data_IF_307088636269
#
_entry.id   IF_307088636269
#
_cell.length_a   1.000
_cell.length_b   1.000
_cell.length_c   1.000
_cell.angle_alpha   90.00
_cell.angle_beta   90.00
_cell.angle_gamma   90.00
#
_symmetry.space_group_name_H-M   'P 1'
#
loop_
_entity.id
_entity.type
_entity.pdbx_description
1 polymer ?
#
# COMPACT_ATOMS: atom_id res chain seq x y z
N UNK A 1 -31.18 19.71 1.51
CA UNK A 1 -31.12 18.10 0.68
C UNK A 1 -29.98 17.72 0.68
N UNK A 2 -29.48 17.29 2.10
CA UNK A 2 -28.65 16.21 1.56
C UNK A 2 -28.70 14.75 1.03
N UNK A 3 -28.00 14.57 0.05
CA UNK A 3 -27.37 13.56 -0.35
C UNK A 3 -27.09 12.37 0.43
N UNK A 4 -27.68 10.94 0.80
CA UNK A 4 -26.99 10.22 1.62
C UNK A 4 -26.47 9.76 1.03
N UNK A 5 -25.32 9.41 0.66
CA UNK A 5 -24.36 8.30 -0.05
C UNK A 5 -23.83 7.14 1.13
N UNK A 6 -24.41 6.20 0.67
CA UNK A 6 -24.23 4.86 1.30
C UNK A 6 -22.50 4.49 2.22
N UNK A 7 -22.67 3.93 3.03
CA UNK A 7 -21.41 3.91 3.72
C UNK A 7 -20.12 3.13 2.24
N UNK A 8 -19.00 3.50 2.15
CA UNK A 8 -18.19 2.62 1.55
C UNK A 8 -18.04 1.17 2.02
N UNK A 9 -17.96 0.39 1.35
CA UNK A 9 -18.19 -1.07 1.16
C UNK A 9 -16.60 -1.71 1.23
N UNK A 10 -16.00 -1.91 2.28
CA UNK A 10 -14.97 -2.20 2.51
C UNK A 10 -14.79 -4.14 1.92
N UNK A 11 -13.86 -4.69 1.56
CA UNK A 11 -13.63 -6.21 1.29
C UNK A 11 -12.73 -6.52 2.02
N UNK A 12 -12.07 -7.72 2.34
CA UNK A 12 -11.10 -8.12 3.23
C UNK A 12 -9.61 -8.77 1.98
N UNK A 13 -8.83 -9.31 2.75
CA UNK A 13 -7.66 -9.71 2.32
C UNK A 13 -8.30 -11.05 1.63
N UNK A 14 -8.60 -11.73 1.92
CA UNK A 14 -8.97 -13.24 1.05
C UNK A 14 -9.51 -12.95 -0.05
N UNK A 15 -10.17 -11.54 -0.23
CA UNK A 15 -11.23 -11.40 -1.58
C UNK A 15 -9.99 -10.84 -2.40
N UNK A 16 -9.19 -10.04 -1.54
CA UNK A 16 -8.15 -8.87 -2.78
C UNK A 16 -7.13 -10.26 -2.68
N UNK A 17 -6.31 -10.99 -2.58
CA UNK A 17 -5.43 -12.24 -2.90
C UNK A 17 -6.27 -12.55 -4.01
N UNK A 18 -7.62 -13.46 -3.71
CA UNK A 18 -8.46 -13.95 -4.95
C UNK A 18 -8.81 -13.11 -6.08
N UNK A 19 -9.17 -11.98 -5.71
CA UNK A 19 -8.99 -10.79 -6.92
C UNK A 19 -7.89 -10.57 -7.72
N UNK A 20 -6.60 -10.81 -7.36
CA UNK A 20 -5.42 -10.40 -7.66
C UNK A 20 -5.05 -11.89 -8.67
N UNK A 21 -5.42 -13.49 -8.21
CA UNK A 21 -5.11 -14.37 -8.92
C UNK A 21 -5.78 -14.14 -9.52
N UNK A 22 -7.01 -14.08 -9.93
CA UNK A 22 -7.91 -14.34 -10.69
C UNK A 22 -7.25 -13.09 -12.17
N UNK A 23 -6.46 -12.25 -12.19
CA UNK A 23 -6.18 -10.90 -13.32
C UNK A 23 -5.27 -12.10 -14.11
N UNK A 24 -3.97 -12.89 -13.42
CA UNK A 24 -3.48 -13.62 -14.02
C UNK A 24 -1.94 -12.73 -14.15
N UNK A 25 -2.09 -12.33 -13.22
CA UNK A 25 -0.78 -10.48 -13.08
C UNK A 25 -0.25 -10.92 -11.34
N UNK A 26 0.90 -11.03 -11.49
CA UNK A 26 1.39 -11.09 -10.07
C UNK A 26 1.12 -10.06 -8.56
N UNK A 27 0.07 -10.14 -8.10
CA UNK A 27 -0.89 -8.92 -7.31
C UNK A 27 0.37 -8.18 -6.19
N UNK A 28 -0.26 -6.70 -6.28
CA UNK A 28 0.83 -5.71 -6.05
C UNK A 28 -0.37 -5.09 -4.89
N UNK A 29 0.17 -4.69 -3.71
CA UNK A 29 -0.95 -3.91 -2.82
C UNK A 29 -0.02 -3.28 -1.86
N UNK A 30 -1.08 -2.48 -1.25
CA UNK A 30 -0.49 -1.17 -0.37
C UNK A 30 -0.88 -1.73 1.01
N UNK A 31 -0.02 -1.60 2.15
CA UNK A 31 -0.57 -1.82 3.43
C UNK A 31 -0.29 -0.72 4.29
N UNK A 32 -1.27 0.21 4.80
CA UNK A 32 -1.18 1.50 5.39
C UNK A 32 -1.22 0.98 6.94
N UNK A 33 -0.06 1.65 7.92
CA UNK A 33 0.14 1.40 8.85
C UNK A 33 0.04 2.84 10.01
N UNK A 34 -0.93 3.11 10.37
CA UNK A 34 -1.07 4.63 11.48
C UNK A 34 -1.12 5.67 10.40
N UNK A 35 -1.55 5.57 9.74
CA UNK A 35 -2.40 6.52 8.33
C UNK A 35 -3.46 7.20 9.16
N UNK A 36 -3.70 8.62 9.02
CA UNK A 36 -4.91 8.75 10.17
C UNK A 36 -5.09 10.45 8.83
N UNK A 37 -4.60 10.69 8.07
CA UNK A 37 -4.97 11.71 7.25
C UNK A 37 -5.58 10.67 5.96
N UNK A 38 -7.03 11.27 5.61
CA UNK A 38 -7.69 10.48 4.54
C UNK A 38 -7.42 11.71 3.21
N UNK A 39 -6.97 12.45 2.99
CA UNK A 39 -5.88 12.81 1.96
C UNK A 39 -4.74 11.99 1.74
N UNK A 40 -3.55 11.50 2.03
CA UNK A 40 -2.70 10.48 2.15
C UNK A 40 -3.33 9.20 1.70
N UNK A 41 -4.65 8.70 2.22
CA UNK A 41 -4.88 7.21 1.73
C UNK A 41 -5.65 7.73 0.33
N UNK A 42 -6.17 8.82 0.16
CA UNK A 42 -6.79 8.99 -1.42
C UNK A 42 -5.82 8.94 -2.26
N UNK A 43 -4.52 9.56 -1.79
CA UNK A 43 -3.49 9.97 -2.75
C UNK A 43 -2.77 8.58 -3.07
N UNK A 44 -2.78 7.58 -2.10
CA UNK A 44 -2.05 6.12 -2.37
C UNK A 44 -3.28 5.51 -3.05
N UNK A 45 -4.75 5.48 -2.89
CA UNK A 45 -5.66 4.65 -3.88
C UNK A 45 -5.70 5.37 -5.15
N UNK A 46 -5.36 6.08 -5.45
CA UNK A 46 -5.14 6.86 -7.34
C UNK A 46 -3.59 6.29 -7.32
N UNK A 47 -2.62 6.11 -6.44
CA UNK A 47 -1.50 5.62 -7.34
C UNK A 47 -1.15 4.38 -7.05
N UNK A 48 -1.94 3.39 -6.17
CA UNK A 48 -1.96 2.10 -6.48
C UNK A 48 -2.73 1.61 -7.79
N UNK A 49 -3.83 2.27 -8.37
CA UNK A 49 -4.89 2.02 -9.59
C UNK A 49 -4.09 3.08 -10.41
N UNK A 50 -2.77 4.04 -10.57
CA UNK A 50 -2.66 4.32 -11.71
C UNK A 50 -1.27 3.76 -12.04
N UNK A 51 -0.65 2.79 -10.67
CA UNK A 51 0.48 1.98 -11.93
C UNK A 51 0.03 0.47 -11.43
N UNK A 52 -1.18 -0.17 -11.57
CA UNK A 52 -1.77 -1.51 -11.63
C UNK A 52 -1.37 -2.45 -10.83
N UNK A 53 -1.65 -1.42 -9.78
CA UNK A 53 -1.55 -2.19 -8.26
C UNK A 53 -3.05 -3.05 -7.90
N UNK A 54 -3.36 -3.86 -6.91
CA UNK A 54 -4.80 -4.70 -7.02
C UNK A 54 -5.61 -4.30 -5.90
N UNK A 55 -4.72 -3.39 -5.08
CA UNK A 55 -5.80 -2.80 -3.86
C UNK A 55 -5.03 -2.31 -2.72
N UNK A 56 -5.56 -1.95 -1.50
CA UNK A 56 -5.09 -1.10 -0.55
C UNK A 56 -5.85 -1.62 0.79
N UNK A 57 -5.13 -2.06 1.47
CA UNK A 57 -5.48 -2.62 3.11
C UNK A 57 -5.41 -1.34 4.16
N UNK A 58 -5.96 -1.26 4.69
CA UNK A 58 -6.48 -0.63 6.45
C UNK A 58 -6.20 -0.83 7.58
N UNK A 59 -6.44 -0.37 8.63
CA UNK A 59 -6.40 -1.41 9.91
C UNK A 59 -8.13 -0.85 10.31
N UNK A 60 -8.65 -1.43 10.75
CA UNK A 60 -9.83 -1.24 11.25
C UNK A 60 -10.38 0.40 12.40
N UNK A 61 -9.13 0.76 13.26
CA UNK A 61 -8.90 1.50 14.31
C UNK A 61 -7.76 2.51 13.98
N UNK A 62 -7.78 3.38 14.34
CA UNK A 62 -6.40 4.46 14.13
C UNK A 62 -5.78 4.43 12.47
N UNK A 63 -7.24 4.48 12.13
CA UNK A 63 -6.97 4.69 10.25
C UNK A 63 -7.60 5.53 9.77
N UNK A 64 -7.29 6.20 8.70
CA UNK A 64 -8.40 7.35 7.91
C UNK A 64 -9.45 6.39 7.34
N UNK A 65 -10.69 6.35 7.16
CA UNK A 65 -11.35 5.75 6.01
C UNK A 65 -11.91 6.39 5.02
N UNK A 66 -12.49 5.53 4.13
CA UNK A 66 -12.92 5.83 2.59
C UNK A 66 -14.11 6.81 3.04
N UNK A 67 -13.78 8.24 3.06
CA UNK A 67 -14.95 9.05 3.32
C UNK A 67 -14.70 10.34 2.21
N UNK A 68 -15.91 11.61 2.41
CA UNK A 68 -15.53 12.19 1.23
C UNK A 68 -14.17 12.88 0.66
N UNK A 69 -12.87 13.26 1.74
CA UNK A 69 -11.99 13.95 1.30
C UNK A 69 -11.04 12.70 0.66
N UNK A 70 -11.22 11.26 0.95
CA UNK A 70 -10.26 10.01 0.37
C UNK A 70 -10.94 10.36 -1.43
N UNK A 71 -12.41 10.26 -1.05
CA UNK A 71 -12.78 10.31 -2.35
C UNK A 71 -12.41 11.51 -3.19
N UNK A 72 -12.58 12.68 -2.85
CA UNK A 72 -11.86 13.73 -4.14
C UNK A 72 -10.49 13.57 -4.17
N UNK A 73 -10.38 13.05 -2.99
CA UNK A 73 -8.10 13.19 -3.14
C UNK A 73 -7.71 11.80 -4.15
N UNK A 74 -8.77 10.48 -4.25
CA UNK A 74 -8.20 9.88 -5.00
C UNK A 74 -8.78 9.60 -6.31
N UNK A 75 -9.45 11.23 -6.52
CA UNK A 75 -10.26 11.36 -8.26
C UNK A 75 -11.35 10.16 -8.44
N UNK A 76 -11.71 9.93 -7.67
CA UNK A 76 -12.88 9.09 -8.15
C UNK A 76 -12.37 7.47 -7.94
N UNK A 77 -11.08 7.52 -7.93
CA UNK A 77 -11.08 5.50 -8.31
C UNK A 77 -10.41 4.89 -7.31
N UNK A 78 -11.48 5.56 -5.89
CA UNK A 78 -12.10 4.58 -4.56
C UNK A 78 -13.13 3.89 -5.19
N UNK A 79 -14.01 4.01 -6.30
CA UNK A 79 -15.01 3.68 -7.18
C UNK A 79 -14.32 2.12 -7.37
N UNK A 80 -13.63 2.11 -7.99
CA UNK A 80 -12.92 0.54 -8.63
C UNK A 80 -11.52 0.28 -8.30
N UNK A 81 -10.89 0.38 -7.16
CA UNK A 81 -9.93 -0.18 -6.76
C UNK A 81 -10.44 -0.63 -5.17
N UNK A 82 -10.47 -1.65 -4.68
CA UNK A 82 -10.93 -2.33 -3.70
C UNK A 82 -10.07 -2.14 -2.48
N UNK A 83 -10.30 -1.70 -1.74
CA UNK A 83 -9.96 -1.25 -0.10
C UNK A 83 -10.38 -2.31 1.10
N UNK A 84 -9.68 -3.10 1.76
CA UNK A 84 -10.01 -3.83 2.37
C UNK A 84 -9.46 -3.45 3.74
N UNK A 85 -10.32 -3.44 4.69
CA UNK A 85 -10.14 -2.82 6.23
C UNK A 85 -9.79 -4.32 7.06
N UNK A 86 -8.96 -4.32 8.22
CA UNK A 86 -8.62 -5.07 9.05
C UNK A 86 -8.49 -5.31 10.25
N UNK A 87 -8.77 -6.11 11.31
CA UNK A 87 -8.62 -5.50 12.72
C UNK A 87 -7.16 -5.82 12.87
N UNK A 88 -6.44 -6.42 12.31
CA UNK A 88 -4.97 -7.07 12.62
C UNK A 88 -3.86 -7.21 11.62
N UNK A 89 -3.32 -6.09 11.29
CA UNK A 89 -2.54 -6.03 10.46
C UNK A 89 -1.34 -7.33 9.84
N UNK A 90 -0.51 -7.82 11.30
CA UNK A 90 0.50 -8.67 11.15
C UNK A 90 -0.09 -9.82 10.89
N UNK A 91 -1.49 -10.27 11.24
CA UNK A 91 -2.03 -11.18 11.01
C UNK A 91 -2.51 -11.15 9.04
N UNK A 92 -2.48 -9.91 8.47
CA UNK A 92 -3.04 -9.75 7.13
C UNK A 92 -1.65 -10.17 6.42
N UNK A 93 -0.60 -9.59 7.12
CA UNK A 93 0.53 -9.58 6.53
C UNK A 93 1.09 -10.96 6.73
N UNK A 94 0.90 -11.53 7.47
CA UNK A 94 1.27 -13.47 7.54
C UNK A 94 0.09 -13.95 6.55
N UNK A 95 -1.31 -13.54 6.05
CA UNK A 95 -1.84 -14.21 4.82
C UNK A 95 -1.11 -13.83 3.87
N UNK A 96 -0.83 -12.35 3.30
CA UNK A 96 0.19 -12.37 2.17
C UNK A 96 1.39 -13.72 1.93
N UNK A 97 1.87 -13.18 2.70
CA UNK A 97 2.90 -14.44 3.13
C UNK A 97 2.70 -16.33 2.50
N UNK A 98 1.48 -16.23 3.14
CA UNK A 98 1.39 -17.63 3.01
C UNK A 98 1.09 -18.04 1.55
N UNK A 99 0.59 -16.64 0.79
CA UNK A 99 -0.19 -16.42 -0.56
C UNK A 99 1.20 -16.28 -1.71
N UNK A 100 2.30 -16.05 -0.93
CA UNK A 100 3.33 -16.16 -1.96
C UNK A 100 3.82 -14.86 -2.24
N UNK A 101 3.46 -14.07 -1.48
CA UNK A 101 4.11 -12.77 -1.23
C UNK A 101 4.85 -12.07 -0.71
N UNK A 102 5.96 -11.70 -1.01
CA UNK A 102 7.23 -10.66 0.05
C UNK A 102 6.47 -9.22 0.09
N UNK A 103 6.60 -9.48 1.28
CA UNK A 103 6.01 -8.35 2.53
C UNK A 103 7.67 -7.04 2.57
N UNK A 104 7.08 -5.80 1.91
CA UNK A 104 8.10 -5.15 1.83
C UNK A 104 7.55 -3.35 2.85
N UNK A 105 8.52 -3.44 3.84
CA UNK A 105 8.46 -2.10 4.65
C UNK A 105 9.22 -1.12 4.50
N UNK A 106 8.37 0.05 4.26
CA UNK A 106 9.27 1.07 3.74
C UNK A 106 9.82 1.91 5.09
N UNK A 107 11.22 2.14 5.66
CA UNK A 107 11.40 3.14 6.36
C UNK A 107 13.05 3.33 6.07
N UNK A 108 13.57 4.22 7.08
CA UNK A 108 14.78 4.69 7.03
C UNK A 108 15.59 3.45 7.53
N UNK A 109 17.23 3.22 7.32
CA UNK A 109 17.79 2.21 7.51
C UNK A 109 17.64 1.27 7.23
N UNK A 110 16.60 0.88 5.94
CA UNK A 110 16.43 -0.26 5.85
C UNK A 110 17.91 -0.69 5.15
N UNK A 111 18.14 -2.14 5.22
CA UNK A 111 19.29 -3.07 4.41
C UNK A 111 18.93 -3.02 3.12
N UNK A 112 17.95 -2.39 2.41
CA UNK A 112 18.21 -2.50 0.94
C UNK A 112 17.24 -0.89 0.84
N UNK A 113 17.74 -1.01 -0.77
CA UNK A 113 16.94 0.46 -1.26
C UNK A 113 16.09 0.11 -2.71
N UNK A 114 15.84 1.11 -2.71
CA UNK A 114 14.57 1.11 -3.87
C UNK A 114 15.66 0.54 -4.97
N UNK A 115 16.62 1.48 -5.30
CA UNK A 115 17.41 1.15 -6.36
C UNK A 115 17.81 -0.48 -6.48
N UNK A 116 17.93 -0.88 -6.13
CA UNK A 116 19.07 -2.19 -6.00
C UNK A 116 17.73 -3.64 -5.71
N UNK A 117 16.36 -3.05 -5.07
CA UNK A 117 15.68 -3.97 -4.93
C UNK A 117 14.74 -4.56 -6.30
N UNK A 118 14.93 -5.65 -6.69
CA UNK A 118 14.14 -6.39 -7.99
C UNK A 118 12.82 -7.13 -7.85
N UNK A 119 12.41 -7.16 -6.71
CA UNK A 119 11.17 -8.07 -6.35
C UNK A 119 9.72 -7.44 -6.72
N UNK A 120 10.40 -6.06 -7.65
CA UNK A 120 8.49 -5.95 -7.70
C UNK A 120 7.75 -6.53 -9.09
N UNK A 121 8.78 -6.93 -9.78
CA UNK A 121 7.83 -8.48 -10.84
C UNK A 121 7.45 -9.45 -10.21
N UNK A 122 7.96 -9.72 -8.67
CA UNK A 122 6.81 -11.12 -7.64
C UNK A 122 5.43 -10.55 -6.96
N UNK A 123 4.66 -11.06 -6.74
CA UNK A 123 3.65 -11.25 -5.44
C UNK A 123 4.59 -10.40 -4.86
N UNK A 124 4.00 -8.65 -4.46
CA UNK A 124 4.43 -7.76 -3.37
C UNK A 124 3.75 -7.16 -2.75
N UNK A 125 3.89 -7.33 -1.55
CA UNK A 125 3.15 -6.03 -0.56
C UNK A 125 4.15 -4.87 0.10
N UNK A 126 3.50 -4.20 -0.28
CA UNK A 126 4.85 -2.15 0.17
C UNK A 126 3.80 -1.98 1.29
N UNK A 127 4.18 -1.93 2.91
CA UNK A 127 3.37 -1.21 3.86
C UNK A 127 5.03 -0.28 3.78
N UNK A 128 3.40 1.24 4.13
CA UNK A 128 4.06 2.64 4.64
C UNK A 128 3.19 2.94 5.81
N UNK A 129 4.15 3.17 6.76
CA UNK A 129 3.84 4.09 8.03
C UNK A 129 3.65 5.33 7.86
N UNK A 130 3.44 6.04 8.93
CA UNK A 130 3.28 7.41 9.05
C UNK A 130 4.38 8.32 9.16
N UNK A 131 4.40 9.44 8.73
CA UNK A 131 5.70 10.27 8.52
C UNK A 131 6.39 10.15 9.77
N UNK A 132 6.08 10.44 11.03
CA UNK A 132 6.90 10.63 12.66
C UNK A 132 6.63 8.93 13.07
N UNK A 133 6.26 8.50 13.57
CA UNK A 133 6.16 7.39 13.92
C UNK A 133 6.81 5.91 12.78
N UNK A 134 6.60 6.05 11.95
CA UNK A 134 6.91 5.15 10.76
C UNK A 134 5.65 3.98 10.87
N UNK A 135 6.74 2.63 10.38
CA UNK A 135 5.67 1.11 10.50
C UNK A 135 5.97 1.12 12.48
N UNK A 136 4.63 0.86 12.75
CA UNK A 136 4.75 -0.10 14.12
C UNK A 136 5.52 -1.36 14.58
N UNK A 137 5.62 -1.71 15.22
CA UNK A 137 7.23 -2.29 15.39
C UNK A 137 6.83 -4.19 14.95
N UNK A 138 5.95 -4.10 15.53
CA UNK A 138 5.33 -5.73 15.29
C UNK A 138 4.61 -5.87 13.72
N UNK A 139 4.23 -5.03 13.19
CA UNK A 139 4.01 -4.76 11.42
C UNK A 139 5.71 -4.75 10.78
N UNK A 140 6.83 -4.01 11.15
CA UNK A 140 8.16 -4.12 10.89
C UNK A 140 8.65 -5.49 10.99
N UNK A 141 8.64 -6.10 12.22
CA UNK A 141 8.84 -7.10 12.56
C UNK A 141 8.76 -8.90 11.41
N UNK A 142 7.17 -8.11 10.89
CA UNK A 142 6.48 -9.20 10.06
C UNK A 142 6.86 -9.01 8.93
N UNK A 143 7.95 -7.82 8.33
CA UNK A 143 7.92 -7.51 7.17
C UNK A 143 9.41 -8.33 6.64
N UNK A 144 9.50 -9.25 5.44
CA UNK A 144 10.24 -10.12 4.67
C UNK A 144 11.59 -9.14 4.33
N UNK A 145 11.36 -7.43 4.30
CA UNK A 145 12.28 -6.88 3.75
C UNK A 145 11.76 -5.45 4.12
N UNK A 146 13.10 -5.00 4.92
CA UNK A 146 12.81 -3.26 4.98
C UNK A 146 13.88 -2.59 4.23
N UNK A 147 12.94 -1.68 3.15
CA UNK A 147 13.90 -0.65 1.94
C UNK A 147 13.35 0.57 2.61
N UNK A 148 14.50 1.13 1.86
CA UNK A 148 14.50 2.62 2.13
C UNK A 148 14.81 3.49 0.70
N UNK A 149 13.88 4.36 0.26
CA UNK A 149 13.89 5.39 -0.71
C UNK A 149 15.38 6.25 -0.35
N UNK A 150 16.46 6.32 -1.52
CA UNK A 150 17.59 7.01 -1.17
C UNK A 150 17.00 8.38 -1.58
N UNK A 151 17.53 9.42 -0.83
CA UNK A 151 17.58 10.79 -0.43
C UNK A 151 18.54 11.50 -0.44
N UNK A 152 18.97 12.55 -0.89
CA UNK A 152 19.78 13.49 -1.03
C UNK A 152 19.26 14.78 0.05
N UNK A 153 20.15 15.39 0.41
CA UNK A 153 20.31 16.57 1.36
C UNK A 153 19.72 16.09 2.74
N UNK A 154 19.36 17.35 3.28
CA UNK A 154 19.07 17.12 4.50
C UNK A 154 17.59 16.74 5.63
N UNK A 155 16.89 16.55 3.85
CA UNK A 155 15.44 15.79 4.23
C UNK A 155 15.59 14.41 4.79
N UNK A 156 14.55 14.59 5.89
CA UNK A 156 14.68 12.48 6.64
C UNK A 156 13.88 11.78 6.04
N UNK A 157 12.68 12.14 5.79
CA UNK A 157 11.44 11.29 4.83
C UNK A 157 10.73 12.37 4.37
N UNK A 158 10.01 11.14 3.34
CA UNK A 158 8.90 11.83 2.93
C UNK A 158 7.86 11.90 2.88
N UNK A 159 6.48 12.51 2.52
CA UNK A 159 5.13 11.93 2.77
C UNK A 159 4.88 10.90 2.48
N UNK A 160 3.93 10.18 3.51
CA UNK A 160 4.01 8.29 2.71
C UNK A 160 2.95 8.24 1.70
N UNK A 161 2.53 9.04 1.50
CA UNK A 161 1.20 9.00 -0.12
C UNK A 161 2.22 9.46 -1.00
N UNK A 162 3.91 10.03 -1.07
CA UNK A 162 4.70 10.30 -2.19
C UNK A 162 5.46 9.40 -1.80
N UNK A 163 6.19 8.73 -0.67
CA UNK A 163 6.83 7.40 -0.42
C UNK A 163 6.13 6.48 -1.16
N UNK A 164 5.09 5.73 -0.98
CA UNK A 164 4.16 4.98 -1.90
C UNK A 164 4.50 5.32 -3.15
N UNK A 165 3.84 6.06 -3.51
CA UNK A 165 4.09 6.57 -4.91
C UNK A 165 5.01 6.37 -5.75
N UNK A 166 6.28 6.34 -5.27
CA UNK A 166 7.50 6.61 -5.44
C UNK A 166 8.19 5.22 -5.54
N UNK A 167 7.64 3.99 -4.91
CA UNK A 167 7.80 2.70 -4.78
C UNK A 167 6.84 2.16 -5.69
N UNK A 168 5.66 2.40 -5.81
CA UNK A 168 5.04 1.84 -6.73
C UNK A 168 5.39 2.29 -8.65
N UNK A 169 5.62 3.41 -8.72
CA UNK A 169 6.50 3.88 -10.05
C UNK A 169 7.44 2.87 -10.37
N UNK A 170 8.25 2.62 -9.05
CA UNK A 170 9.51 2.07 -9.74
C UNK A 170 9.04 0.53 -10.00
N UNK A 171 8.32 -0.19 -9.04
CA UNK A 171 7.80 -1.70 -9.26
C UNK A 171 6.74 -1.58 -10.79
N UNK A 172 5.89 -0.53 -10.99
CA UNK A 172 5.08 -0.65 -12.21
C UNK A 172 6.45 -0.69 -13.41
N UNK A 173 7.82 0.17 -13.33
CA UNK A 173 9.21 0.14 -13.99
C UNK A 173 9.29 -1.40 -14.49
N UNK A 174 9.83 -1.85 -13.31
CA UNK A 174 10.21 -3.13 -13.36
C UNK A 174 9.50 -3.96 -14.01
N UNK A 175 8.21 -4.21 -14.05
CA UNK A 175 6.82 -5.06 -14.45
C UNK A 175 6.95 -5.05 -15.79
N UNK A 176 6.76 -3.47 -16.62
CA UNK A 176 7.11 -3.68 -18.05
C UNK A 176 7.88 -3.67 -18.31
N UNK A 177 9.27 -3.63 -17.48
CA UNK A 177 11.16 -3.93 -18.61
C UNK A 177 10.83 -5.50 -18.52
N UNK A 178 10.33 -6.23 -17.08
CA UNK A 178 10.44 -7.40 -17.08
C UNK A 178 9.39 -8.54 -17.98
N UNK A 179 8.11 -8.02 -18.56
CA UNK A 179 6.94 -8.39 -19.16
C UNK A 179 7.29 -8.30 -20.67
N UNK A 180 7.56 -8.25 -20.95
CA UNK A 180 7.95 -8.26 -22.16
C UNK A 180 7.05 -8.77 -23.36
#
# INVERSE_FOLDING_TARGET
IGLQIPPYKYTDVHTLIGQAADSGEPGMFVVLDNITDPRNLGAVIRSVAAFGGHGVVIPERRSAGVTGVTWRTSAGTAARLPVAREVNLTRTLKEFQKNGYQVVGLDAGGEHTLDTYDGGTDPVVIVVGSEGKGISRLVRETCDVIMSVPMVGWVESLNASVAAGVVLAEFARQRRAGGA
#
